data_IF_209246365452
#
_entry.id   IF_209246365452
#
_cell.length_a   1.000
_cell.length_b   1.000
_cell.length_c   1.000
_cell.angle_alpha   90.00
_cell.angle_beta   90.00
_cell.angle_gamma   90.00
#
_symmetry.space_group_name_H-M   'P 1'
#
loop_
_entity.id
_entity.type
_entity.pdbx_description
1 polymer ?
#
# COMPACT_ATOMS: atom_id res chain seq x y z
N UNK A 1 -11.89 16.37 0.00
CA UNK A 1 -10.65 16.40 -0.54
C UNK A 1 -10.59 14.92 -1.47
N UNK A 2 -10.18 15.71 -2.66
CA UNK A 2 -9.50 14.52 -3.45
C UNK A 2 -8.26 14.47 -2.79
N UNK A 3 -7.47 13.29 -2.94
CA UNK A 3 -5.77 12.92 -3.00
C UNK A 3 -4.98 14.30 -3.70
N UNK A 4 -5.80 14.37 -5.03
CA UNK A 4 -5.36 15.83 -6.14
C UNK A 4 -5.06 16.88 -5.44
N UNK A 5 -6.43 17.30 -5.13
CA UNK A 5 -6.95 18.86 -3.99
C UNK A 5 -5.53 18.98 -3.31
N UNK A 6 -4.72 17.93 -2.65
CA UNK A 6 -4.26 18.14 -1.02
C UNK A 6 -2.84 17.88 -1.69
N UNK A 7 -2.59 17.26 -3.14
CA UNK A 7 -1.26 17.56 -3.65
C UNK A 7 -0.79 18.60 -4.57
N UNK A 8 -1.98 19.81 -4.99
CA UNK A 8 -2.34 20.67 -5.88
C UNK A 8 -1.56 21.88 -4.42
N UNK A 9 -2.44 21.88 -3.36
CA UNK A 9 -2.36 22.52 -2.34
C UNK A 9 -0.83 22.86 -1.85
N UNK A 10 -0.35 21.35 -1.93
CA UNK A 10 1.12 20.82 -0.94
C UNK A 10 1.94 21.90 -1.99
N UNK A 11 1.73 21.51 -3.88
CA UNK A 11 2.62 22.05 -4.73
C UNK A 11 2.72 23.87 -5.06
N UNK A 12 1.50 24.21 -4.38
CA UNK A 12 1.43 25.74 -4.49
C UNK A 12 2.21 25.90 -2.86
N UNK A 13 2.77 25.63 -1.97
CA UNK A 13 3.46 26.26 -0.96
C UNK A 13 4.84 25.44 -1.05
N UNK A 14 5.16 25.05 -1.59
CA UNK A 14 6.46 24.71 -1.90
C UNK A 14 7.83 25.99 -1.91
N UNK A 15 8.26 26.31 -1.33
CA UNK A 15 9.61 27.17 -0.81
C UNK A 15 10.73 26.67 -0.93
N UNK A 16 12.27 27.25 -1.86
CA UNK A 16 13.06 26.83 -1.74
C UNK A 16 13.47 26.88 -0.29
N UNK A 17 14.73 25.83 -0.20
CA UNK A 17 15.27 25.73 1.17
C UNK A 17 16.12 27.21 1.86
N UNK A 18 16.67 27.28 0.33
CA UNK A 18 17.75 28.47 0.34
C UNK A 18 17.85 29.48 0.29
N UNK A 19 16.41 30.62 -0.03
CA UNK A 19 15.90 31.22 -0.01
C UNK A 19 14.35 31.59 -0.01
N UNK A 20 13.96 31.08 0.91
CA UNK A 20 12.46 30.93 0.61
C UNK A 20 11.50 31.57 -0.59
N UNK A 21 12.35 32.03 -1.48
CA UNK A 21 11.08 31.35 -3.21
C UNK A 21 10.46 30.50 -3.28
N UNK A 22 9.10 31.01 -3.97
CA UNK A 22 7.91 30.09 -3.93
C UNK A 22 8.09 29.17 -5.22
N UNK A 23 8.61 28.33 -4.95
CA UNK A 23 8.61 27.24 -6.55
C UNK A 23 7.57 26.86 -7.17
N UNK A 24 6.43 27.08 -6.72
CA UNK A 24 5.07 27.26 -7.53
C UNK A 24 5.39 27.21 -9.03
N UNK A 25 4.70 26.06 -9.93
CA UNK A 25 4.57 26.81 -11.41
C UNK A 25 5.55 26.23 -12.08
N UNK A 26 6.92 26.03 -11.30
CA UNK A 26 8.13 25.40 -12.24
C UNK A 26 8.31 24.33 -12.16
N UNK A 27 8.06 23.75 -13.56
CA UNK A 27 8.03 22.17 -14.20
C UNK A 27 9.22 21.56 -13.93
N UNK A 28 8.73 20.24 -13.38
CA UNK A 28 10.15 19.02 -13.57
C UNK A 28 9.95 18.91 -12.02
N UNK A 29 10.78 17.48 -11.37
CA UNK A 29 10.88 16.92 -10.11
C UNK A 29 11.92 18.00 -9.37
N UNK A 30 13.12 17.70 -10.02
CA UNK A 30 14.17 18.81 -9.57
C UNK A 30 13.98 20.08 -10.26
N UNK A 31 14.01 21.25 -9.86
CA UNK A 31 13.93 22.33 -10.11
C UNK A 31 15.26 23.64 -9.59
N UNK A 32 15.61 24.33 -10.46
CA UNK A 32 16.71 25.27 -10.24
C UNK A 32 16.31 26.92 -9.76
N UNK A 33 16.21 27.11 -8.78
CA UNK A 33 15.49 28.46 -7.92
C UNK A 33 15.95 29.36 -9.04
N UNK A 34 14.81 30.60 -9.43
CA UNK A 34 14.94 31.44 -10.65
C UNK A 34 16.22 32.59 -9.52
N UNK A 35 15.61 32.67 -8.31
CA UNK A 35 16.24 34.11 -7.37
C UNK A 35 17.85 33.09 -7.03
N UNK A 36 17.98 32.39 -6.11
CA UNK A 36 19.31 31.98 -5.41
C UNK A 36 20.16 31.33 -6.34
N UNK A 37 19.54 30.37 -7.52
CA UNK A 37 19.98 29.21 -8.18
C UNK A 37 20.11 28.06 -8.06
N UNK A 38 20.24 28.03 -6.29
CA UNK A 38 19.49 26.51 -5.96
C UNK A 38 19.13 25.64 -6.45
N UNK A 39 19.94 24.30 -6.43
CA UNK A 39 18.64 23.15 -6.88
C UNK A 39 18.19 22.91 -5.97
N UNK A 40 16.95 22.53 -6.54
CA UNK A 40 15.87 21.63 -5.33
C UNK A 40 15.21 20.70 -5.59
N UNK A 41 14.89 19.55 -5.07
CA UNK A 41 14.05 18.09 -5.12
C UNK A 41 12.68 18.76 -4.71
N UNK A 42 11.61 19.09 -5.65
CA UNK A 42 10.61 19.35 -5.61
C UNK A 42 9.56 18.43 -5.22
N UNK A 43 9.90 17.15 -6.16
CA UNK A 43 9.33 15.63 -5.70
C UNK A 43 9.61 15.41 -4.14
N UNK A 44 10.85 15.38 -3.59
CA UNK A 44 11.04 15.13 -2.30
C UNK A 44 10.26 15.83 -1.27
N UNK A 45 10.22 17.06 -1.33
CA UNK A 45 9.62 18.45 -0.50
C UNK A 45 8.28 17.77 -0.51
N UNK A 46 7.50 18.13 -1.42
CA UNK A 46 6.37 17.32 -1.31
C UNK A 46 5.66 16.65 -0.58
N UNK A 47 6.41 15.14 -1.35
CA UNK A 47 6.91 13.82 -0.46
C UNK A 47 6.83 14.17 1.10
N UNK A 48 7.75 14.67 1.42
CA UNK A 48 7.62 15.06 2.78
C UNK A 48 6.85 15.29 3.44
N UNK A 49 5.73 16.28 3.17
CA UNK A 49 5.13 17.26 3.50
C UNK A 49 3.58 16.56 3.76
N UNK A 50 3.97 15.11 2.84
CA UNK A 50 2.26 14.41 2.76
C UNK A 50 2.17 13.92 4.06
N UNK A 51 1.06 14.32 4.60
CA UNK A 51 0.90 13.36 5.68
C UNK A 51 -1.07 12.79 5.72
N UNK A 52 -1.22 12.47 4.32
CA UNK A 52 -2.59 11.96 3.55
C UNK A 52 -2.63 10.39 4.02
N UNK A 53 -3.67 9.89 4.05
CA UNK A 53 -3.51 8.05 3.97
C UNK A 53 -3.03 8.05 2.41
N UNK A 54 -2.18 6.91 2.89
CA UNK A 54 -1.58 6.27 1.24
C UNK A 54 -2.41 5.93 0.19
N UNK A 55 -3.67 5.20 0.31
CA UNK A 55 -4.66 5.41 -0.61
C UNK A 55 -5.44 6.10 -1.31
N UNK A 56 -5.09 7.70 -0.79
CA UNK A 56 -5.23 8.81 -1.78
C UNK A 56 -3.96 9.43 -2.36
N UNK A 57 -2.96 8.49 -2.28
CA UNK A 57 -1.60 9.09 -3.02
C UNK A 57 -2.14 8.81 -4.40
N UNK A 58 -1.82 9.61 -5.92
CA UNK A 58 -2.35 9.81 -6.54
C UNK A 58 -1.36 8.27 -7.74
N UNK A 59 -2.24 7.65 -8.56
CA UNK A 59 -1.19 6.71 -9.03
C UNK A 59 -1.42 4.85 -8.00
N UNK A 60 -1.73 5.57 -6.95
CA UNK A 60 -1.24 3.87 -5.97
C UNK A 60 -2.86 3.33 -6.30
N UNK A 61 -3.96 3.41 -6.79
CA UNK A 61 -5.20 2.82 -7.10
C UNK A 61 -4.57 1.89 -8.23
N UNK A 62 -3.29 2.28 -9.11
CA UNK A 62 -2.66 1.54 -9.99
C UNK A 62 -2.27 0.15 -9.70
N UNK A 63 -2.16 0.18 -8.21
CA UNK A 63 -1.01 -0.83 -7.62
C UNK A 63 -1.75 -1.23 -6.41
N UNK A 64 -2.74 -0.45 -5.57
CA UNK A 64 -4.30 -1.20 -5.34
C UNK A 64 -5.15 -2.30 -5.56
N UNK A 65 -5.74 -1.63 -7.10
CA UNK A 65 -6.52 -2.41 -7.55
C UNK A 65 -5.80 -4.04 -7.84
N UNK A 66 -4.89 -4.27 -8.56
CA UNK A 66 -4.96 -5.49 -8.64
C UNK A 66 -4.30 -6.21 -7.23
N UNK A 67 -3.94 -5.80 -6.25
CA UNK A 67 -3.75 -6.74 -4.99
C UNK A 67 -5.13 -6.57 -4.52
N UNK A 68 -5.79 -6.27 -4.74
CA UNK A 68 -7.16 -6.27 -4.25
C UNK A 68 -7.94 -7.04 -4.66
N UNK A 69 -8.15 -7.76 -5.74
CA UNK A 69 -8.52 -8.06 -6.60
C UNK A 69 -7.87 -9.67 -6.17
N UNK A 70 -6.76 -9.48 -6.15
CA UNK A 70 -5.94 -10.85 -5.75
C UNK A 70 -6.31 -11.29 -4.28
N UNK A 71 -6.45 -10.48 -3.47
CA UNK A 71 -6.58 -10.48 -2.04
C UNK A 71 -8.31 -11.01 -1.95
N UNK A 72 -9.39 -10.48 -2.75
CA UNK A 72 -10.57 -10.45 -2.65
C UNK A 72 -10.55 -11.93 -3.32
N UNK A 73 -10.19 -12.09 -4.64
CA UNK A 73 -10.17 -13.91 -5.15
C UNK A 73 -9.76 -14.72 -4.39
N UNK A 74 -8.57 -14.13 -3.72
CA UNK A 74 -8.17 -15.53 -2.54
C UNK A 74 -9.18 -15.90 -1.60
N UNK A 75 -10.18 -14.45 -0.60
CA UNK A 75 -10.97 -14.71 0.15
C UNK A 75 -11.80 -15.13 -0.25
N UNK A 76 -12.72 -14.79 -0.89
CA UNK A 76 -13.64 -15.87 -1.65
C UNK A 76 -13.50 -16.92 -2.12
N UNK A 77 -12.63 -17.32 -2.55
CA UNK A 77 -12.03 -19.13 -3.08
C UNK A 77 -11.85 -19.64 -1.79
N UNK A 78 -11.77 -19.27 -0.66
CA UNK A 78 -11.18 -19.46 0.82
C UNK A 78 -12.91 -19.91 1.17
N UNK A 79 -13.82 -18.90 1.32
CA UNK A 79 -14.95 -18.89 1.31
C UNK A 79 -15.74 -20.30 0.92
N UNK A 80 -15.83 -20.08 -0.46
CA UNK A 80 -16.18 -20.92 -1.13
C UNK A 80 -15.83 -22.63 -1.03
N UNK A 81 -15.02 -22.55 -0.86
CA UNK A 81 -13.79 -23.99 -0.44
C UNK A 81 -14.91 -23.91 1.42
N UNK A 82 -15.04 -23.58 2.27
CA UNK A 82 -15.36 -23.69 3.43
C UNK A 82 -17.25 -23.60 3.29
N UNK A 83 -17.76 -23.19 2.43
CA UNK A 83 -19.10 -23.31 2.14
C UNK A 83 -19.01 -24.41 1.06
N UNK A 84 -18.36 -25.20 0.37
CA UNK A 84 -18.61 -26.70 -0.13
C UNK A 84 -18.22 -27.52 0.64
N UNK A 85 -17.25 -27.34 1.71
CA UNK A 85 -16.99 -28.05 3.02
C UNK A 85 -18.04 -28.72 3.75
N UNK A 86 -18.89 -28.19 3.53
CA UNK A 86 -20.31 -29.36 3.89
C UNK A 86 -20.63 -30.44 3.18
N UNK A 87 -20.04 -31.00 1.94
CA UNK A 87 -19.73 -31.98 1.08
C UNK A 87 -18.85 -32.84 0.72
N UNK A 88 -17.98 -32.70 0.67
CA UNK A 88 -16.56 -33.81 0.38
C UNK A 88 -15.30 -33.28 0.35
N UNK A 89 -14.71 -34.21 1.31
CA UNK A 89 -13.46 -33.80 1.95
C UNK A 89 -12.42 -33.88 0.35
N UNK A 90 -12.19 -34.35 -0.98
CA UNK A 90 -11.70 -34.43 -2.18
C UNK A 90 -11.42 -32.98 -2.63
N UNK A 91 -12.40 -31.98 -2.38
CA UNK A 91 -12.30 -30.59 -3.12
C UNK A 91 -11.45 -29.48 -2.29
N UNK A 92 -11.38 -30.36 -1.08
CA UNK A 92 -10.53 -29.20 -0.30
C UNK A 92 -8.88 -29.22 -0.52
N UNK A 93 -8.41 -30.16 -0.83
CA UNK A 93 -7.32 -30.16 -0.80
C UNK A 93 -7.14 -29.83 -2.75
N UNK A 94 -8.10 -29.67 -3.60
CA UNK A 94 -7.76 -28.87 -4.62
C UNK A 94 -8.26 -27.43 -4.38
N UNK A 95 -9.11 -27.26 -3.96
CA UNK A 95 -9.03 -25.69 -3.42
C UNK A 95 -8.00 -24.98 -2.72
N UNK A 96 -7.10 -25.88 -1.80
CA UNK A 96 -6.03 -25.33 -0.95
C UNK A 96 -4.66 -25.03 -2.17
N UNK A 97 -4.67 -26.09 -3.23
CA UNK A 97 -3.48 -26.23 -3.95
C UNK A 97 -4.23 -24.97 -5.00
N UNK A 98 -5.27 -25.02 -5.39
CA UNK A 98 -5.57 -24.08 -6.44
C UNK A 98 -5.73 -22.74 -6.25
N UNK A 99 -5.80 -22.66 -5.30
CA UNK A 99 -5.93 -20.77 -4.86
C UNK A 99 -4.74 -19.88 -4.34
N UNK A 100 -3.82 -20.97 -3.72
CA UNK A 100 -2.77 -20.07 -3.10
C UNK A 100 -1.98 -19.86 -4.76
N UNK A 101 -1.66 -20.92 -5.59
CA UNK A 101 -1.22 -21.25 -6.74
C UNK A 101 -2.22 -19.98 -8.00
N UNK A 102 -3.50 -19.41 -7.90
CA UNK A 102 -3.66 -18.59 -8.63
C UNK A 102 -3.27 -16.72 -8.09
N UNK A 103 -3.91 -16.90 -6.61
CA UNK A 103 -2.77 -15.68 -5.88
C UNK A 103 -1.56 -15.59 -5.84
N UNK A 104 -0.69 -16.36 -6.41
CA UNK A 104 0.74 -16.39 -6.41
C UNK A 104 0.99 -15.85 -8.17
N UNK A 105 0.45 -16.42 -8.99
CA UNK A 105 0.32 -16.24 -9.89
C UNK A 105 0.18 -14.84 -10.50
N UNK A 106 -1.10 -14.17 -10.22
CA UNK A 106 -1.54 -13.06 -10.12
C UNK A 106 -0.55 -12.06 -9.39
N UNK A 107 -0.16 -12.51 -8.19
CA UNK A 107 0.96 -11.40 -7.72
C UNK A 107 2.66 -11.37 -8.57
N UNK A 108 3.01 -12.57 -9.47
CA UNK A 108 3.97 -13.01 -10.16
C UNK A 108 3.75 -11.70 -11.46
N UNK A 109 2.56 -11.61 -11.69
CA UNK A 109 2.07 -11.11 -12.59
C UNK A 109 2.53 -9.47 -12.54
N UNK A 110 1.29 -9.05 -11.70
CA UNK A 110 1.89 -7.65 -10.81
C UNK A 110 3.25 -7.54 -10.90
N UNK A 111 4.14 -8.01 -9.75
CA UNK A 111 5.96 -7.80 -9.97
C UNK A 111 6.23 -7.38 -10.97
N UNK A 112 5.78 -8.39 -12.03
CA UNK A 112 6.48 -8.83 -13.22
C UNK A 112 6.28 -7.03 -14.02
N UNK A 113 5.19 -6.90 -14.02
CA UNK A 113 4.46 -5.80 -15.11
C UNK A 113 4.64 -4.58 -14.02
N UNK A 114 5.16 -4.09 -12.96
CA UNK A 114 5.73 -2.97 -11.74
C UNK A 114 7.26 -2.77 -12.02
N UNK A 115 7.62 -4.27 -12.34
CA UNK A 115 8.91 -4.69 -12.36
C UNK A 115 9.48 -3.58 -14.00
N UNK A 116 8.92 -4.21 -14.98
CA UNK A 116 8.97 -3.84 -16.05
C UNK A 116 8.38 -2.22 -16.53
N UNK A 117 8.41 -2.00 -15.80
CA UNK A 117 7.46 -0.38 -15.97
C UNK A 117 8.22 0.59 -15.14
N UNK A 118 8.66 -0.10 -13.71
CA UNK A 118 9.15 0.62 -12.96
C UNK A 118 10.57 0.37 -12.46
N UNK A 119 10.67 -0.83 -12.70
CA UNK A 119 12.16 -1.33 -12.42
C UNK A 119 12.16 -1.79 -10.89
N UNK A 120 13.47 -2.01 -10.48
CA UNK A 120 13.81 -2.03 -8.75
C UNK A 120 12.43 -1.92 -8.07
N UNK A 121 12.71 -0.18 -7.85
CA UNK A 121 11.67 0.63 -6.96
C UNK A 121 10.15 0.13 -7.36
N UNK A 122 9.92 -0.08 -8.70
CA UNK A 122 8.44 -0.67 -8.50
C UNK A 122 8.24 -2.37 -8.12
N UNK A 123 9.01 -2.74 -7.96
CA UNK A 123 8.95 -4.13 -7.64
C UNK A 123 8.79 -4.04 -5.68
N UNK A 124 9.95 -3.52 -5.32
CA UNK A 124 9.95 -2.94 -3.76
C UNK A 124 8.73 -2.56 -3.26
N UNK A 125 7.85 -1.40 -4.43
CA UNK A 125 6.63 -1.13 -3.58
C UNK A 125 5.67 -1.74 -4.03
N UNK A 126 5.51 -2.88 -5.10
CA UNK A 126 4.47 -3.80 -5.03
C UNK A 126 4.72 -5.27 -3.73
N UNK A 127 5.93 -5.02 -3.28
CA UNK A 127 6.01 -6.13 -2.22
C UNK A 127 5.27 -4.96 -0.89
N UNK A 128 6.22 -3.93 -0.97
CA UNK A 128 5.52 -3.54 0.69
C UNK A 128 4.04 -2.97 0.62
N UNK A 129 3.35 -2.43 -0.83
CA UNK A 129 1.86 -2.37 -0.67
C UNK A 129 1.32 -3.93 -0.60
N UNK A 130 1.83 -5.12 -1.00
CA UNK A 130 1.46 -6.57 -0.23
C UNK A 130 1.31 -6.62 1.08
N UNK A 131 2.36 -6.37 1.62
CA UNK A 131 3.10 -6.63 3.15
C UNK A 131 1.85 -5.97 4.51
N UNK A 132 1.63 -4.47 3.68
CA UNK A 132 0.54 -3.92 4.23
C UNK A 132 -0.68 -4.48 4.36
N UNK A 133 -1.03 -4.67 2.51
CA UNK A 133 -2.90 -4.84 2.53
C UNK A 133 -2.94 -6.51 2.94
N UNK A 134 -2.29 -7.39 3.14
CA UNK A 134 -2.05 -8.30 3.53
C UNK A 134 -2.36 -8.31 5.20
N UNK A 135 -1.11 -7.63 5.76
CA UNK A 135 -1.31 -7.12 7.51
C UNK A 135 -2.87 -6.58 7.87
N UNK A 136 -2.97 -5.94 6.82
CA UNK A 136 -4.73 -5.41 7.14
C UNK A 136 -5.52 -6.62 7.28
N UNK A 137 -5.80 -7.12 6.17
CA UNK A 137 -6.51 -8.21 6.55
C UNK A 137 -6.42 -9.44 7.35
N UNK A 138 -5.28 -9.88 7.12
CA UNK A 138 -5.11 -11.27 8.58
C UNK A 138 -4.75 -9.86 9.58
N UNK A 139 -4.43 -9.08 9.67
CA UNK A 139 -4.89 -8.36 10.76
C UNK A 139 -6.25 -8.27 11.71
N UNK A 140 -7.26 -7.98 10.61
CA UNK A 140 -8.24 -8.17 10.83
C UNK A 140 -9.49 -9.15 10.91
N UNK A 141 -8.68 -10.41 10.14
CA UNK A 141 -9.39 -11.27 10.54
C UNK A 141 -9.01 -12.25 11.69
N UNK A 142 -7.86 -11.55 12.34
CA UNK A 142 -7.16 -12.28 13.26
C UNK A 142 -7.75 -11.65 14.62
N UNK A 143 -7.93 -9.98 14.68
CA UNK A 143 -9.25 -9.40 15.54
C UNK A 143 -10.60 -10.05 15.57
N UNK A 144 -11.09 -10.39 14.52
CA UNK A 144 -12.19 -11.19 14.62
C UNK A 144 -12.46 -12.76 15.10
N UNK A 145 -11.17 -13.28 14.91
CA UNK A 145 -10.72 -14.53 15.56
C UNK A 145 -10.87 -14.64 16.98
N UNK A 146 -10.24 -13.34 17.02
CA UNK A 146 -10.09 -13.14 18.59
C UNK A 146 -11.30 -12.75 19.31
N UNK A 147 -12.14 -11.79 18.85
CA UNK A 147 -13.33 -11.20 19.55
C UNK A 147 -14.12 -12.38 19.52
N UNK A 148 -13.87 -13.88 18.92
CA UNK A 148 -15.02 -14.89 18.64
C UNK A 148 -14.31 -15.40 19.88
N UNK A 149 -13.15 -15.63 19.87
CA UNK A 149 -12.38 -16.58 20.66
C UNK A 149 -12.52 -15.54 22.20
N UNK A 150 -12.99 -14.70 22.56
CA UNK A 150 -12.88 -14.07 23.85
C UNK A 150 -14.18 -14.47 24.71
N UNK A 151 -14.91 -15.19 24.31
CA UNK A 151 -15.71 -15.94 25.03
C UNK A 151 -15.44 -17.32 25.30
N UNK A 152 -14.20 -17.77 25.24
CA UNK A 152 -13.44 -18.87 25.35
C UNK A 152 -12.73 -18.64 26.92
N UNK A 153 -12.83 -19.33 27.56
CA UNK A 153 -12.38 -19.50 29.20
C UNK A 153 -10.91 -18.68 29.55
N UNK A 154 -9.65 -19.12 28.30
CA UNK A 154 -8.77 -18.49 28.77
C UNK A 154 -8.02 -17.84 28.20
N UNK A 155 -7.85 -16.27 28.66
CA UNK A 155 -7.38 -15.21 28.61
C UNK A 155 -6.27 -15.01 27.98
N UNK A 156 -5.14 -15.81 28.19
CA UNK A 156 -3.65 -15.27 27.61
C UNK A 156 -3.37 -15.54 26.45
N UNK A 157 -4.40 -15.88 25.59
CA UNK A 157 -4.12 -16.26 24.08
C UNK A 157 -4.65 -14.43 23.65
N UNK A 158 -5.58 -13.85 24.56
CA UNK A 158 -5.95 -12.64 24.33
C UNK A 158 -5.04 -11.21 23.65
N UNK A 159 -4.29 -11.34 24.78
CA UNK A 159 -2.84 -10.69 25.42
C UNK A 159 -1.79 -10.66 24.15
N UNK A 160 -1.29 -11.42 23.29
CA UNK A 160 -0.47 -12.08 22.00
C UNK A 160 -1.32 -11.64 20.88
N UNK A 161 -2.68 -12.25 21.26
CA UNK A 161 -3.22 -11.81 19.71
C UNK A 161 -2.95 -9.93 19.85
N UNK A 162 -3.56 -9.60 20.72
CA UNK A 162 -4.06 -7.89 20.67
C UNK A 162 -2.66 -7.10 20.55
N UNK A 163 -1.32 -7.83 21.02
CA UNK A 163 0.38 -7.41 20.85
C UNK A 163 0.42 -7.48 19.24
N UNK A 164 -0.03 -8.80 18.74
CA UNK A 164 -0.05 -8.81 16.94
C UNK A 164 -0.21 -8.15 16.35
N UNK A 165 -1.60 -7.61 16.85
CA UNK A 165 -2.31 -6.92 15.51
C UNK A 165 -2.23 -5.25 15.92
N UNK A 166 -1.73 -4.91 16.66
CA UNK A 166 -1.03 -3.63 17.68
C UNK A 166 0.12 -3.43 16.53
N UNK A 167 1.33 -4.63 16.59
CA UNK A 167 2.78 -4.44 16.03
C UNK A 167 2.45 -4.57 14.31
N UNK A 168 1.13 -5.68 13.78
CA UNK A 168 1.29 -5.35 12.15
C UNK A 168 0.66 -3.88 11.76
N UNK A 169 -0.41 -3.08 12.77
CA UNK A 169 -1.34 -2.09 12.43
C UNK A 169 0.34 -0.94 12.60
N UNK A 170 1.05 -1.02 13.37
CA UNK A 170 2.26 0.06 13.22
C UNK A 170 2.87 -0.41 12.12
N UNK A 171 3.40 -1.33 11.70
CA UNK A 171 4.42 -1.93 10.71
C UNK A 171 3.43 -1.45 9.66
N UNK A 172 2.31 -1.87 9.27
CA UNK A 172 1.06 -1.31 8.05
C UNK A 172 1.72 0.78 8.24
N UNK A 173 1.60 1.07 9.18
CA UNK A 173 0.99 2.80 9.18
C UNK A 173 2.65 3.50 8.77
N UNK A 174 3.29 2.29 9.14
CA UNK A 174 4.46 3.32 8.60
C UNK A 174 5.23 2.84 7.43
N UNK A 175 4.53 1.70 6.49
CA UNK A 175 4.69 1.10 5.75
C UNK A 175 3.90 2.16 4.32
N UNK A 176 2.88 2.52 4.93
CA UNK A 176 1.87 3.22 4.27
C UNK A 176 2.11 4.90 4.03
N UNK A 177 3.13 5.24 5.29
CA UNK A 177 3.66 6.13 4.79
C UNK A 177 4.83 6.33 3.63
N UNK A 178 5.46 5.55 3.76
CA UNK A 178 6.68 5.62 3.01
C UNK A 178 6.34 5.34 1.47
N UNK A 179 4.70 4.73 0.86
CA UNK A 179 4.64 3.84 -0.13
C UNK A 179 3.65 5.29 -0.84
N UNK A 180 3.06 6.02 0.07
CA UNK A 180 2.47 7.35 -0.05
C UNK A 180 3.37 8.04 -0.88
N UNK A 181 4.70 8.17 -0.09
CA UNK A 181 5.28 9.62 0.11
C UNK A 181 6.49 9.26 -1.60
N UNK A 182 6.80 7.78 -1.97
CA UNK A 182 7.16 7.07 -3.25
C UNK A 182 6.14 7.52 -4.29
N UNK A 183 4.97 7.38 -3.87
CA UNK A 183 3.75 7.20 -4.92
C UNK A 183 3.77 8.92 -5.58
N UNK A 184 3.61 9.94 -4.16
CA UNK A 184 3.64 11.30 -5.10
C UNK A 184 5.18 11.54 -5.83
N UNK A 185 5.90 10.97 -5.17
CA UNK A 185 7.37 11.80 -5.75
C UNK A 185 7.86 11.00 -7.70
N UNK A 186 7.25 10.11 -7.82
CA UNK A 186 6.89 9.14 -9.20
C UNK A 186 6.18 9.99 -9.65
N UNK A 187 4.80 10.52 -9.28
CA UNK A 187 3.26 11.12 -10.17
C UNK A 187 4.13 12.62 -10.40
N UNK A 188 4.95 13.46 -9.22
CA UNK A 188 5.85 14.51 -9.59
C UNK A 188 6.87 14.78 -10.68
N UNK A 189 7.17 13.25 -10.81
CA UNK A 189 8.39 13.14 -12.25
C UNK A 189 7.50 12.85 -13.03
N UNK A 190 6.35 12.55 -13.48
CA UNK A 190 5.81 11.90 -14.74
C UNK A 190 6.72 10.58 -14.95
N UNK A 191 6.58 9.62 -13.41
CA UNK A 191 7.20 8.21 -14.23
C UNK A 191 5.58 7.68 -14.31
N UNK A 192 5.73 6.58 -15.13
CA UNK A 192 4.35 5.53 -14.82
C UNK A 192 5.06 4.42 -14.04
N UNK A 193 3.21 3.89 -13.33
CA UNK A 193 3.54 2.71 -12.59
C UNK A 193 3.30 1.55 -13.23
#
# INVERSE_FOLDING_TARGET
MSGNDQIETIVRDVTCVACEYNLRGLQGPVVKCPECGAVTDVAALVASRWGGPWYRAPGFDRLARPLAVAVVGWLLTVFMAGVANATRAGFELLVLAVVPAGALVAWVALIVATGRRSGVEGVMLALLAHLIYSGYVFGFIGFLMTFAGAFMPDMSWLVVACGFCVAVMIACYHGERFIGRRCIARYLAFRPF
#
